data_IF_221437649870
#
_entry.id   IF_221437649870
#
_cell.length_a   1.000
_cell.length_b   1.000
_cell.length_c   1.000
_cell.angle_alpha   90.00
_cell.angle_beta   90.00
_cell.angle_gamma   90.00
#
_symmetry.space_group_name_H-M   'P 1'
#
loop_
_entity.id
_entity.type
_entity.pdbx_description
1 polymer ?
#
# COMPACT_ATOMS: atom_id res chain seq x y z
N UNK A 1 14.10 -81.28 74.03
CA UNK A 1 14.60 -81.27 73.24
C UNK A 1 13.80 -80.94 71.90
N UNK A 2 13.15 -82.33 71.37
CA UNK A 2 12.27 -82.79 70.30
C UNK A 2 11.24 -81.68 70.11
N UNK A 3 10.48 -81.23 71.44
CA UNK A 3 9.31 -80.27 71.41
C UNK A 3 9.86 -78.68 70.60
N UNK A 4 11.16 -78.06 71.35
CA UNK A 4 12.10 -77.37 70.99
C UNK A 4 12.62 -77.21 69.03
N UNK A 5 12.48 -78.62 68.72
CA UNK A 5 12.73 -78.30 67.40
C UNK A 5 11.28 -78.21 66.82
N UNK A 6 10.18 -78.93 66.76
CA UNK A 6 9.09 -78.68 66.21
C UNK A 6 8.41 -77.39 66.43
N UNK A 7 8.73 -76.81 67.28
CA UNK A 7 8.56 -75.03 67.26
C UNK A 7 9.31 -74.50 66.41
N UNK A 8 10.54 -74.20 66.33
CA UNK A 8 11.68 -73.95 65.57
C UNK A 8 11.54 -74.36 63.95
N UNK A 9 10.62 -75.42 63.65
CA UNK A 9 10.51 -75.52 62.33
C UNK A 9 9.21 -75.19 61.98
N UNK A 10 7.99 -75.00 62.72
CA UNK A 10 6.53 -74.26 62.96
C UNK A 10 7.27 -72.61 62.49
N UNK A 11 7.86 -72.35 62.93
CA UNK A 11 8.41 -70.46 63.24
C UNK A 11 9.23 -70.35 61.76
N UNK A 12 10.20 -71.08 61.29
CA UNK A 12 10.53 -71.25 60.27
C UNK A 12 9.84 -71.20 59.13
N UNK A 13 8.68 -72.46 59.04
CA UNK A 13 7.96 -72.40 57.92
C UNK A 13 7.12 -70.84 57.96
N UNK A 14 6.55 -70.34 59.11
CA UNK A 14 6.26 -69.57 58.95
C UNK A 14 6.78 -68.00 58.56
N UNK A 15 7.63 -68.00 58.81
CA UNK A 15 8.51 -67.04 57.83
C UNK A 15 8.85 -67.48 56.77
N UNK A 16 9.32 -68.90 55.73
CA UNK A 16 9.21 -68.55 54.99
C UNK A 16 7.99 -68.09 54.26
N UNK A 17 6.57 -68.96 54.60
CA UNK A 17 5.73 -68.04 54.14
C UNK A 17 5.21 -66.91 54.02
N UNK A 18 5.59 -65.98 54.51
CA UNK A 18 5.52 -64.82 54.57
C UNK A 18 7.01 -64.01 54.41
N UNK A 19 7.79 -64.43 53.63
CA UNK A 19 9.09 -64.02 52.84
C UNK A 19 8.30 -64.15 51.33
N UNK A 20 7.73 -64.81 51.23
CA UNK A 20 7.19 -65.70 49.63
C UNK A 20 5.85 -64.59 49.55
N UNK A 21 5.15 -64.65 50.49
CA UNK A 21 4.41 -63.41 50.57
C UNK A 21 4.29 -62.08 50.03
N UNK A 22 5.71 -61.54 50.47
CA UNK A 22 6.16 -60.41 50.38
C UNK A 22 6.75 -60.21 49.49
N UNK A 23 7.55 -61.14 48.85
CA UNK A 23 7.97 -61.20 47.61
C UNK A 23 7.39 -61.30 46.32
N UNK A 24 5.87 -61.97 46.41
CA UNK A 24 5.01 -61.52 45.35
C UNK A 24 4.29 -60.71 45.41
N UNK A 25 4.44 -59.65 46.46
CA UNK A 25 3.74 -58.34 46.75
C UNK A 25 4.78 -57.15 45.95
N UNK A 26 6.51 -57.36 46.32
CA UNK A 26 6.96 -56.51 46.12
C UNK A 26 7.40 -56.81 44.20
N UNK A 27 7.07 -58.01 43.74
CA UNK A 27 6.74 -58.54 42.16
C UNK A 27 5.85 -57.91 41.62
N UNK A 28 4.70 -57.37 42.22
CA UNK A 28 3.35 -56.78 42.02
C UNK A 28 3.56 -55.09 41.95
N UNK A 29 3.91 -55.02 42.87
CA UNK A 29 4.65 -53.05 43.02
C UNK A 29 5.09 -52.61 42.08
N UNK A 30 6.89 -53.89 41.80
CA UNK A 30 7.66 -53.68 40.71
C UNK A 30 6.58 -53.64 39.43
N UNK A 31 5.47 -54.22 39.18
CA UNK A 31 4.80 -53.98 37.71
C UNK A 31 4.20 -53.37 37.59
N UNK A 32 3.38 -52.64 38.95
CA UNK A 32 3.26 -51.44 38.79
C UNK A 32 3.49 -50.06 38.58
N UNK A 33 4.48 -50.07 38.76
CA UNK A 33 5.93 -48.78 39.09
C UNK A 33 6.22 -48.56 37.83
N UNK A 34 6.76 -49.76 36.40
CA UNK A 34 6.69 -49.84 35.23
C UNK A 34 5.51 -49.18 34.54
N UNK A 35 4.52 -49.79 34.58
CA UNK A 35 3.22 -49.45 34.12
C UNK A 35 2.78 -47.88 34.16
N UNK A 36 3.45 -47.35 35.58
CA UNK A 36 3.35 -45.77 35.82
C UNK A 36 4.19 -45.27 35.14
N UNK A 37 5.32 -45.69 35.36
CA UNK A 37 6.55 -44.91 34.78
C UNK A 37 5.89 -45.15 32.93
N UNK A 38 5.36 -46.22 32.41
CA UNK A 38 5.27 -45.87 30.80
C UNK A 38 3.95 -44.72 30.75
N UNK A 39 2.87 -45.01 31.39
CA UNK A 39 1.63 -43.72 31.60
C UNK A 39 2.84 -42.36 31.87
N UNK A 40 3.56 -42.12 32.46
CA UNK A 40 4.06 -41.13 32.81
C UNK A 40 5.11 -40.20 31.09
N UNK A 41 5.91 -41.27 30.64
CA UNK A 41 6.40 -41.04 29.56
C UNK A 41 5.34 -40.44 28.42
N UNK A 42 4.05 -41.33 28.38
CA UNK A 42 3.32 -40.95 27.15
C UNK A 42 2.60 -39.80 27.27
N UNK A 43 2.14 -39.37 28.74
CA UNK A 43 1.52 -37.78 29.08
C UNK A 43 2.73 -36.97 28.79
N UNK A 44 3.90 -37.25 28.89
CA UNK A 44 4.75 -36.53 28.95
C UNK A 44 5.18 -35.69 27.57
N UNK A 45 4.68 -36.91 26.51
CA UNK A 45 5.10 -36.79 25.42
C UNK A 45 3.58 -35.93 24.74
N UNK A 46 2.51 -36.49 25.11
CA UNK A 46 1.53 -35.58 25.41
C UNK A 46 1.57 -34.37 24.91
N UNK A 47 1.95 -34.14 26.33
CA UNK A 47 2.38 -32.32 26.67
C UNK A 47 2.90 -31.60 26.14
N UNK A 48 4.54 -32.58 25.23
CA UNK A 48 5.35 -32.36 24.37
C UNK A 48 4.24 -31.45 23.03
N UNK A 49 3.71 -32.44 22.38
CA UNK A 49 2.83 -32.03 21.33
C UNK A 49 2.22 -31.04 21.84
N UNK A 50 0.80 -30.83 22.74
CA UNK A 50 0.73 -29.99 22.67
C UNK A 50 1.49 -28.21 22.78
N UNK A 51 1.74 -28.68 23.63
CA UNK A 51 2.96 -27.50 23.48
C UNK A 51 3.20 -26.95 22.26
N UNK A 52 4.00 -27.86 21.30
CA UNK A 52 3.97 -27.47 19.84
C UNK A 52 2.70 -27.30 19.11
N UNK A 53 2.00 -27.68 19.30
CA UNK A 53 0.57 -27.00 18.61
C UNK A 53 -0.07 -25.63 19.24
N UNK A 54 -0.10 -25.60 20.44
CA UNK A 54 -0.12 -24.13 21.01
C UNK A 54 0.96 -23.38 20.64
N UNK A 55 2.23 -23.35 20.33
CA UNK A 55 3.17 -22.32 19.60
C UNK A 55 2.58 -22.20 18.22
N UNK A 56 2.71 -22.89 17.28
CA UNK A 56 2.21 -23.05 16.04
C UNK A 56 0.97 -21.80 16.19
N UNK A 57 -0.26 -22.11 16.85
CA UNK A 57 -1.30 -21.59 17.48
C UNK A 57 -1.15 -20.07 17.09
N UNK A 58 0.14 -19.65 18.15
CA UNK A 58 0.72 -18.67 18.23
C UNK A 58 0.93 -17.60 17.34
N UNK A 59 1.71 -18.06 16.90
CA UNK A 59 2.60 -17.62 15.68
C UNK A 59 1.33 -17.69 14.86
N UNK A 60 0.08 -18.13 13.76
CA UNK A 60 -0.30 -17.76 12.97
C UNK A 60 -1.37 -16.84 13.69
N UNK A 61 -1.93 -16.56 14.87
CA UNK A 61 -2.61 -15.71 15.71
C UNK A 61 -1.85 -14.35 15.18
N UNK A 62 -0.53 -14.47 15.71
CA UNK A 62 0.31 -13.18 15.49
C UNK A 62 0.25 -12.62 14.04
N UNK A 63 0.49 -13.47 13.13
CA UNK A 63 0.68 -13.59 11.86
C UNK A 63 -0.78 -12.89 11.25
N UNK A 64 -2.07 -13.03 11.91
CA UNK A 64 -3.11 -12.91 11.52
C UNK A 64 -3.26 -11.23 11.93
N UNK A 65 -3.04 -11.24 12.97
CA UNK A 65 -3.20 -9.59 13.71
C UNK A 65 -2.29 -8.44 12.84
N UNK A 66 -1.16 -9.15 12.09
CA UNK A 66 -0.16 -8.19 11.29
C UNK A 66 -1.55 -8.33 10.20
N UNK A 67 -1.55 -9.24 9.39
CA UNK A 67 -2.57 -9.14 8.32
C UNK A 67 -3.29 -8.67 8.46
N UNK A 68 -4.30 -8.29 9.54
CA UNK A 68 -5.31 -7.63 9.52
C UNK A 68 -5.47 -6.41 9.99
N UNK A 69 -4.58 -5.78 10.47
CA UNK A 69 -3.92 -3.99 10.61
C UNK A 69 -3.03 -3.79 9.25
N UNK A 70 -2.55 -4.58 8.44
CA UNK A 70 -1.62 -4.11 7.04
C UNK A 70 -3.27 -3.87 6.13
N UNK A 71 -4.35 -4.66 6.06
CA UNK A 71 -5.43 -4.49 5.47
C UNK A 71 -6.09 -3.17 5.85
N UNK A 72 -6.29 -3.23 7.13
CA UNK A 72 -6.89 -1.98 7.85
C UNK A 72 -6.36 -0.85 7.61
N UNK A 73 -4.76 -0.82 7.21
CA UNK A 73 -4.06 0.65 6.88
C UNK A 73 -4.20 0.56 5.18
N UNK A 74 -4.27 -0.40 4.26
CA UNK A 74 -4.80 -0.33 3.15
C UNK A 74 -5.96 0.36 2.56
N UNK A 75 -7.20 -0.49 2.94
CA UNK A 75 -8.37 -0.05 3.16
C UNK A 75 -8.89 1.34 3.90
N UNK A 76 -7.94 2.16 4.45
CA UNK A 76 -8.25 3.71 4.93
C UNK A 76 -7.68 4.22 3.75
N UNK A 77 -6.20 4.09 3.52
CA UNK A 77 -5.65 4.41 2.31
C UNK A 77 -6.70 4.91 0.83
N UNK A 78 -7.19 3.38 0.57
CA UNK A 78 -7.90 3.04 -0.84
C UNK A 78 -9.24 4.13 -0.28
N UNK A 79 -9.86 4.38 0.61
CA UNK A 79 -11.07 5.32 1.21
C UNK A 79 -10.71 6.49 0.97
N UNK A 80 -9.89 7.23 1.68
CA UNK A 80 -9.44 8.33 1.37
C UNK A 80 -8.93 8.49 0.48
N UNK A 81 -8.09 8.24 -0.07
CA UNK A 81 -7.85 8.65 -2.11
C UNK A 81 -9.00 8.72 -3.13
N UNK A 82 -9.77 7.50 -2.89
CA UNK A 82 -11.05 7.56 -3.59
C UNK A 82 -11.91 8.29 -3.17
N UNK A 83 -12.36 9.04 -2.01
CA UNK A 83 -12.69 10.34 -1.44
C UNK A 83 -12.77 11.73 -1.77
N UNK A 84 -11.02 11.30 -1.96
CA UNK A 84 -10.23 12.85 -2.50
C UNK A 84 -10.32 12.73 -4.17
N UNK A 85 -10.57 11.81 -4.91
CA UNK A 85 -10.84 11.78 -6.17
C UNK A 85 -12.09 12.06 -6.86
N UNK A 86 -12.87 11.85 -5.81
CA UNK A 86 -14.66 11.89 -5.84
C UNK A 86 -14.42 13.32 -5.93
N UNK A 87 -14.39 14.25 -4.59
CA UNK A 87 -14.28 15.72 -4.46
C UNK A 87 -13.85 16.19 -5.63
N UNK A 88 -12.58 15.64 -5.74
CA UNK A 88 -11.72 16.66 -7.08
C UNK A 88 -12.46 16.40 -7.80
N UNK A 89 -13.62 15.60 -8.71
CA UNK A 89 -13.99 15.08 -10.00
C UNK A 89 -15.22 16.44 -9.58
N UNK A 90 -15.43 16.36 -8.81
CA UNK A 90 -17.02 17.31 -8.23
C UNK A 90 -16.54 18.66 -8.51
N UNK A 91 -15.59 18.90 -7.85
CA UNK A 91 -15.32 20.55 -8.04
C UNK A 91 -15.00 20.70 -9.51
N UNK A 92 -13.96 20.12 -10.25
CA UNK A 92 -13.97 19.93 -11.73
C UNK A 92 -15.61 20.09 -12.44
N UNK A 93 -16.78 19.50 -11.95
CA UNK A 93 -17.60 19.49 -12.71
C UNK A 93 -18.20 20.46 -12.28
N UNK A 94 -18.18 21.17 -11.07
CA UNK A 94 -18.64 22.34 -10.39
C UNK A 94 -18.31 23.71 -11.20
N UNK A 95 -17.21 23.69 -12.00
CA UNK A 95 -16.19 24.49 -12.17
C UNK A 95 -16.51 24.52 -13.80
N UNK A 96 -16.85 23.37 -14.38
CA UNK A 96 -17.02 23.23 -15.49
C UNK A 96 -18.97 24.05 -15.86
N UNK A 97 -19.55 23.79 -14.88
CA UNK A 97 -21.31 24.43 -14.79
C UNK A 97 -21.07 25.99 -15.06
N UNK A 98 -20.05 26.16 -13.90
CA UNK A 98 -20.01 27.68 -13.53
C UNK A 98 -19.42 28.43 -14.95
N UNK A 99 -18.11 28.16 -15.66
CA UNK A 99 -17.71 28.77 -16.51
C UNK A 99 -18.23 28.90 -17.96
N UNK A 100 -19.61 27.85 -17.81
CA UNK A 100 -20.34 26.98 -19.16
C UNK A 100 -21.54 28.62 -18.87
N UNK A 101 -21.81 28.77 -18.13
CA UNK A 101 -22.92 29.98 -17.22
C UNK A 101 -22.16 30.97 -17.64
N UNK A 102 -21.07 31.45 -17.21
CA UNK A 102 -20.29 32.96 -17.59
C UNK A 102 -20.65 33.10 -19.09
N UNK A 103 -20.10 32.21 -19.94
CA UNK A 103 -19.85 32.27 -21.47
C UNK A 103 -21.59 32.11 -21.97
N UNK A 104 -22.46 31.55 -21.39
CA UNK A 104 -23.95 31.95 -21.70
C UNK A 104 -24.40 33.47 -21.39
N UNK A 105 -24.06 33.95 -20.20
CA UNK A 105 -24.92 35.59 -19.84
C UNK A 105 -23.78 36.33 -20.47
N UNK A 106 -22.66 36.19 -21.10
CA UNK A 106 -21.94 37.12 -22.17
C UNK A 106 -22.57 36.62 -23.42
N UNK A 107 -22.82 35.44 -23.85
CA UNK A 107 -23.30 35.55 -25.28
C UNK A 107 -24.97 36.37 -24.67
N UNK A 108 -25.52 36.07 -23.74
CA UNK A 108 -27.32 36.99 -23.70
C UNK A 108 -26.37 38.32 -23.13
N UNK A 109 -25.63 39.13 -23.06
CA UNK A 109 -25.54 40.29 -22.72
C UNK A 109 -25.11 40.64 -21.59
N UNK A 110 -25.53 39.60 -20.92
CA UNK A 110 -25.42 39.99 -19.09
C UNK A 110 -24.21 39.78 -18.49
N UNK A 111 -23.80 41.07 -18.57
CA UNK A 111 -22.30 41.20 -18.02
C UNK A 111 -22.09 40.90 -16.85
N UNK A 112 -23.34 41.38 -16.02
CA UNK A 112 -23.07 41.30 -14.66
C UNK A 112 -23.18 39.79 -13.68
N UNK A 113 -23.82 38.89 -14.97
CA UNK A 113 -24.37 37.49 -14.39
C UNK A 113 -23.05 37.01 -14.64
N UNK A 114 -22.15 37.08 -15.67
CA UNK A 114 -20.77 36.76 -16.53
C UNK A 114 -19.93 36.99 -15.08
N UNK A 115 -19.44 38.17 -14.45
CA UNK A 115 -18.92 38.78 -13.67
C UNK A 115 -19.33 38.35 -12.19
N UNK A 116 -20.16 37.63 -11.81
CA UNK A 116 -20.60 37.10 -10.82
C UNK A 116 -20.07 35.47 -10.64
N UNK A 117 -20.12 35.04 -12.04
CA UNK A 117 -19.77 33.40 -12.21
C UNK A 117 -18.59 33.37 -12.14
N UNK A 118 -17.73 34.26 -13.07
CA UNK A 118 -16.54 34.19 -12.81
C UNK A 118 -15.96 34.42 -11.10
N UNK A 119 -16.46 35.53 -10.41
CA UNK A 119 -16.00 35.36 -9.07
C UNK A 119 -15.82 34.41 -8.14
N UNK A 120 -17.61 33.45 -8.91
CA UNK A 120 -17.40 32.34 -7.91
C UNK A 120 -16.31 30.88 -8.36
N UNK A 121 -16.09 30.99 -9.55
CA UNK A 121 -15.15 30.22 -10.38
C UNK A 121 -13.71 30.45 -10.05
N UNK A 122 -12.83 31.49 -9.64
CA UNK A 122 -11.87 31.74 -9.37
C UNK A 122 -11.54 30.90 -7.64
N UNK A 123 -12.16 30.62 -6.66
CA UNK A 123 -12.13 30.01 -5.30
C UNK A 123 -12.01 28.63 -5.64
N UNK A 124 -12.80 28.47 -6.34
CA UNK A 124 -13.08 26.67 -6.82
C UNK A 124 -11.79 26.44 -7.87
N UNK A 125 -11.35 27.11 -8.70
CA UNK A 125 -9.81 27.06 -9.30
C UNK A 125 -8.62 27.20 -8.24
N UNK A 126 -8.45 27.88 -7.22
CA UNK A 126 -7.30 27.82 -6.00
C UNK A 126 -7.41 26.72 -5.48
N UNK A 127 -8.67 26.07 -5.24
CA UNK A 127 -8.75 25.08 -4.28
C UNK A 127 -8.23 23.61 -4.68
N UNK A 128 -8.80 23.73 -6.26
CA UNK A 128 -7.91 22.40 -6.95
C UNK A 128 -6.81 22.74 -7.40
N UNK A 129 -5.97 23.53 -7.35
CA UNK A 129 -4.64 24.14 -7.51
C UNK A 129 -3.65 23.96 -5.97
N UNK A 130 -4.79 24.32 -4.91
CA UNK A 130 -3.81 23.99 -3.83
C UNK A 130 -3.55 22.38 -3.30
N UNK A 131 -3.83 21.22 -4.15
CA UNK A 131 -4.24 19.83 -4.18
C UNK A 131 -2.07 19.91 -4.92
N UNK A 132 -0.95 19.83 -4.50
CA UNK A 132 0.43 19.78 -4.62
C UNK A 132 0.69 18.78 -5.61
N UNK A 133 0.20 17.42 -5.46
CA UNK A 133 0.74 16.57 -6.54
C UNK A 133 -0.43 16.10 -7.56
N UNK A 134 -0.67 16.95 -8.66
CA UNK A 134 -1.28 16.68 -9.63
C UNK A 134 -0.66 16.56 -10.87
N UNK A 135 -0.42 15.59 -11.56
CA UNK A 135 0.14 16.06 -13.42
C UNK A 135 -0.44 17.37 -13.93
N UNK A 136 -1.56 17.79 -13.32
CA UNK A 136 -2.44 18.76 -13.65
C UNK A 136 -1.78 20.15 -13.62
N UNK A 137 -0.85 20.03 -12.26
CA UNK A 137 -0.99 21.48 -11.74
C UNK A 137 -1.02 22.72 -12.60
N UNK A 138 0.30 22.66 -13.36
CA UNK A 138 0.75 23.31 -14.53
C UNK A 138 -0.87 23.83 -15.49
N UNK A 139 -1.67 22.90 -15.01
CA UNK A 139 -2.60 23.46 -16.17
C UNK A 139 -4.17 24.22 -15.50
N UNK A 140 -4.03 23.87 -14.32
CA UNK A 140 -4.87 24.38 -13.27
C UNK A 140 -4.11 25.83 -12.88
N UNK A 141 -2.62 26.15 -13.19
CA UNK A 141 -2.36 27.25 -12.73
C UNK A 141 -2.67 28.17 -13.87
N UNK A 142 -2.68 27.71 -15.38
CA UNK A 142 -2.84 28.21 -16.71
C UNK A 142 -4.28 28.79 -16.53
N UNK A 143 -5.53 27.92 -16.28
CA UNK A 143 -6.34 28.47 -16.02
C UNK A 143 -6.89 29.10 -15.12
N UNK A 144 -6.49 29.28 -13.72
CA UNK A 144 -6.57 30.41 -12.79
C UNK A 144 -6.37 31.90 -13.44
N UNK A 145 -4.59 31.76 -13.91
CA UNK A 145 -4.32 32.76 -14.62
C UNK A 145 -5.61 33.67 -15.88
N UNK A 146 -5.94 32.27 -16.12
CA UNK A 146 -7.03 32.92 -17.36
C UNK A 146 -8.38 33.69 -16.88
N UNK A 147 -9.10 33.20 -15.44
CA UNK A 147 -9.87 33.76 -14.89
C UNK A 147 -9.41 35.18 -14.38
N UNK A 148 -8.06 35.19 -13.93
CA UNK A 148 -7.85 36.24 -13.40
C UNK A 148 -7.72 37.42 -14.21
N UNK A 149 -6.91 37.17 -15.12
CA UNK A 149 -7.55 38.22 -16.72
C UNK A 149 -8.91 38.31 -17.08
N UNK A 150 -9.97 37.13 -17.16
CA UNK A 150 -11.29 37.25 -17.30
C UNK A 150 -12.06 38.46 -16.30
N UNK A 151 -11.65 38.42 -15.07
CA UNK A 151 -12.16 39.12 -13.86
C UNK A 151 -11.43 40.69 -13.84
N UNK A 152 -10.36 40.79 -14.45
CA UNK A 152 -9.98 42.10 -14.66
C UNK A 152 -10.45 42.77 -15.93
N UNK A 153 -10.93 42.27 -17.05
CA UNK A 153 -11.40 42.67 -18.11
C UNK A 153 -12.71 43.04 -18.59
N UNK A 154 -13.50 42.55 -17.56
CA UNK A 154 -14.87 42.94 -17.90
C UNK A 154 -15.33 44.58 -17.84
N UNK A 155 -14.56 45.23 -17.70
CA UNK A 155 -14.68 46.91 -17.59
C UNK A 155 -13.72 47.18 -18.33
N UNK A 156 -13.02 46.87 -19.07
CA UNK A 156 -11.99 47.25 -20.40
C UNK A 156 -12.44 46.52 -21.65
N UNK A 157 -12.62 45.62 -21.99
CA UNK A 157 -12.64 45.18 -22.87
C UNK A 157 -13.71 43.00 -22.97
N UNK A 158 -14.80 43.27 -23.40
CA UNK A 158 -15.07 42.18 -23.20
C UNK A 158 -15.28 41.08 -24.50
N UNK A 159 -14.80 41.52 -25.49
CA UNK A 159 -14.51 40.33 -26.77
C UNK A 159 -13.25 39.69 -26.02
N UNK A 160 -12.45 40.37 -24.81
CA UNK A 160 -11.13 40.12 -24.83
C UNK A 160 -11.39 38.62 -23.83
N UNK A 161 -12.28 39.03 -22.41
CA UNK A 161 -13.07 38.46 -21.53
C UNK A 161 -13.19 36.96 -22.15
N UNK A 162 -13.86 37.11 -23.00
CA UNK A 162 -14.64 36.06 -23.73
C UNK A 162 -13.84 35.27 -24.15
N UNK A 163 -12.67 35.26 -24.64
CA UNK A 163 -11.58 34.81 -24.97
C UNK A 163 -10.92 34.04 -23.79
N UNK A 164 -10.75 34.97 -22.93
CA UNK A 164 -9.62 34.05 -21.77
C UNK A 164 -11.08 33.20 -21.11
N UNK A 165 -12.08 33.06 -21.39
CA UNK A 165 -12.97 32.21 -20.85
C UNK A 165 -13.25 31.12 -21.26
N UNK A 166 -13.04 31.20 -23.15
CA UNK A 166 -12.95 30.10 -23.73
C UNK A 166 -11.63 29.44 -23.68
N UNK A 167 -10.94 30.35 -23.55
CA UNK A 167 -9.11 29.33 -23.54
C UNK A 167 -9.32 28.58 -21.54
N UNK A 168 -10.29 28.92 -20.79
CA UNK A 168 -10.27 28.80 -19.68
C UNK A 168 -11.24 27.43 -19.49
N UNK A 169 -11.86 27.41 -20.22
CA UNK A 169 -12.93 26.18 -20.65
C UNK A 169 -12.10 25.28 -21.57
N UNK A 170 -11.02 25.41 -22.28
CA UNK A 170 -10.27 23.96 -22.99
C UNK A 170 -9.69 24.01 -22.16
N UNK A 171 -8.79 24.60 -21.41
CA UNK A 171 -7.89 23.98 -20.29
C UNK A 171 -8.82 22.76 -19.38
N UNK A 172 -9.80 23.59 -18.84
CA UNK A 172 -10.61 22.54 -17.95
C UNK A 172 -11.02 21.52 -18.68
N UNK A 173 -11.25 21.65 -20.19
CA UNK A 173 -11.87 20.42 -20.70
C UNK A 173 -10.83 19.43 -21.30
N UNK A 174 -9.86 20.08 -21.52
CA UNK A 174 -8.20 18.84 -21.31
C UNK A 174 -8.20 18.57 -19.89
N UNK A 175 -8.21 19.30 -18.81
CA UNK A 175 -8.25 18.37 -17.71
C UNK A 175 -8.93 17.41 -17.43
N UNK A 176 -9.96 17.46 -17.81
CA UNK A 176 -11.13 16.61 -17.64
C UNK A 176 -10.72 15.20 -18.20
N UNK A 177 -10.49 15.65 -19.83
CA UNK A 177 -10.37 14.57 -20.58
C UNK A 177 -9.25 13.87 -20.66
N UNK A 178 -7.71 14.21 -19.90
CA UNK A 178 -6.86 13.76 -19.61
C UNK A 178 -5.75 14.38 -18.99
N UNK A 179 -6.09 14.11 -17.38
CA UNK A 179 -5.08 13.66 -16.25
C UNK A 179 -3.83 14.20 -16.65
N UNK A 180 -3.27 13.50 -17.41
CA UNK A 180 -1.83 12.94 -17.60
C UNK A 180 -1.03 13.34 -18.65
N UNK A 181 -0.79 14.26 -19.83
CA UNK A 181 -0.49 14.79 -21.12
C UNK A 181 0.44 16.43 -20.51
N UNK A 182 1.47 16.10 -19.43
CA UNK A 182 2.63 16.98 -19.84
C UNK A 182 3.29 16.25 -20.94
N UNK A 183 3.80 16.30 -22.20
CA UNK A 183 4.64 16.28 -22.90
C UNK A 183 5.13 16.91 -24.40
N UNK A 184 5.77 17.60 -24.05
CA UNK A 184 6.44 18.91 -25.57
C UNK A 184 5.44 19.90 -26.48
N UNK A 185 5.21 21.16 -26.09
CA UNK A 185 6.29 22.14 -27.20
C UNK A 185 7.04 22.80 -27.22
N UNK A 186 7.97 22.48 -26.66
CA UNK A 186 9.58 23.31 -27.02
C UNK A 186 8.99 23.94 -28.54
N UNK A 187 8.77 24.94 -28.12
CA UNK A 187 8.92 26.01 -29.13
C UNK A 187 10.92 26.34 -29.45
N UNK A 188 10.86 25.71 -30.78
CA UNK A 188 11.89 26.03 -31.17
C UNK A 188 11.91 27.05 -32.29
N UNK A 189 12.09 28.63 -31.96
CA UNK A 189 12.16 29.93 -32.68
C UNK A 189 12.94 28.94 -33.63
N UNK A 190 13.15 28.90 -34.92
CA UNK A 190 13.93 29.05 -36.39
C UNK A 190 14.20 30.32 -36.27
N UNK A 191 15.75 30.97 -35.80
CA UNK A 191 15.58 32.35 -36.53
C UNK A 191 16.60 31.86 -38.04
N UNK A 192 15.82 32.70 -38.79
CA UNK A 192 16.38 32.64 -40.42
C UNK A 192 17.35 33.92 -40.55
N UNK A 193 18.66 33.83 -40.58
CA UNK A 193 19.67 34.27 -40.92
C UNK A 193 21.05 33.96 -41.25
N UNK A 194 21.69 34.81 -41.94
CA UNK A 194 22.99 34.50 -42.97
C UNK A 194 24.12 34.69 -41.97
N UNK A 195 25.66 34.07 -42.09
CA UNK A 195 26.12 34.50 -42.75
C UNK A 195 27.44 33.92 -43.38
N UNK A 196 27.44 33.14 -44.08
CA UNK A 196 29.20 32.96 -44.73
C UNK A 196 30.64 32.47 -43.88
N UNK A 197 31.47 31.15 -44.00
CA UNK A 197 32.57 31.56 -44.70
C UNK A 197 33.56 30.98 -43.57
N UNK A 198 34.16 29.58 -43.27
CA UNK A 198 35.52 29.49 -43.55
C UNK A 198 35.63 27.73 -43.50
N UNK A 199 36.72 27.38 -44.24
CA UNK A 199 36.81 25.70 -44.66
C UNK A 199 38.39 25.20 -43.24
N UNK A 200 38.37 23.59 -43.23
CA UNK A 200 37.98 22.76 -42.48
C UNK A 200 39.34 22.16 -40.93
N UNK A 201 39.18 21.55 -40.75
CA UNK A 201 40.18 20.01 -40.80
C UNK A 201 40.21 19.56 -39.51
N UNK A 202 40.49 17.88 -39.41
CA UNK A 202 40.87 17.35 -38.30
C UNK A 202 39.70 16.60 -37.76
N UNK A 203 38.65 15.04 -37.94
CA UNK A 203 39.94 13.87 -37.97
C UNK A 203 39.91 13.46 -36.82
N UNK A 204 38.90 12.94 -35.80
CA UNK A 204 39.68 11.62 -34.90
C UNK A 204 38.54 10.64 -34.76
N UNK A 205 38.88 9.02 -35.33
CA UNK A 205 37.47 8.05 -35.10
C UNK A 205 38.23 7.59 -33.55
N UNK A 206 36.87 6.86 -33.20
CA UNK A 206 36.80 6.52 -31.40
C UNK A 206 37.40 4.84 -31.64
N UNK A 207 37.20 4.71 -29.94
CA UNK A 207 37.25 2.93 -29.71
C UNK A 207 36.42 2.81 -28.79
N UNK A 208 36.72 1.36 -28.19
CA UNK A 208 35.04 1.05 -28.17
C UNK A 208 34.39 0.12 -27.19
N UNK A 209 33.19 -0.41 -27.10
CA UNK A 209 32.78 -1.74 -26.69
C UNK A 209 32.82 -2.77 -25.32
N UNK A 210 32.36 -2.92 -24.38
CA UNK A 210 32.37 -3.60 -24.03
C UNK A 210 30.66 -4.20 -23.16
N UNK A 211 30.41 -5.03 -24.26
CA UNK A 211 29.89 -6.90 -23.53
C UNK A 211 29.77 -7.28 -22.62
N UNK A 212 28.22 -7.18 -22.23
CA UNK A 212 27.35 -8.25 -21.72
C UNK A 212 27.55 -9.57 -21.17
N UNK A 213 27.14 -10.23 -20.08
CA UNK A 213 27.13 -10.93 -18.91
C UNK A 213 28.04 -12.32 -18.85
N UNK A 214 27.54 -13.04 -17.75
CA UNK A 214 26.02 -13.10 -16.75
C UNK A 214 26.36 -13.63 -15.44
N UNK A 215 24.88 -14.07 -15.03
CA UNK A 215 24.56 -14.05 -13.48
C UNK A 215 24.89 -15.62 -13.31
N UNK A 216 24.87 -16.13 -11.92
CA UNK A 216 24.76 -17.32 -11.91
C UNK A 216 23.82 -17.55 -10.61
N UNK A 217 22.80 -18.58 -11.03
CA UNK A 217 21.72 -19.00 -9.80
C UNK A 217 22.76 -20.17 -9.19
N UNK A 218 22.16 -20.62 -7.93
CA UNK A 218 22.21 -22.23 -7.94
C UNK A 218 21.14 -22.51 -7.00
N UNK A 219 19.82 -23.72 -7.39
CA UNK A 219 20.56 -25.06 -7.69
C UNK A 219 20.16 -25.79 -6.21
N UNK A 220 18.89 -26.11 -5.93
CA UNK A 220 18.44 -26.80 -5.03
C UNK A 220 19.00 -28.53 -4.94
N UNK A 221 18.94 -29.24 -4.06
CA UNK A 221 18.55 -30.42 -3.55
C UNK A 221 19.89 -31.67 -3.42
N UNK A 222 19.34 -32.40 -1.64
CA UNK A 222 18.66 -33.27 -1.94
C UNK A 222 18.03 -33.01 -1.08
#
# INVERSE_FOLDING_TARGET
QAVQNDVLEAELATAVAHNSTLASDLETIQAALVALQSDLNSNGGQLDALGGDLDQLRLQLSTLSTDLADLGTETAVARDGEAGDIQQSITQLQLWGILTNARLYLMDGNVEGAETAVSQAIPLAADLAATPDTPAAAALQRLQTRLDLAASGFTIDLPMVAQDLEAASTELTLLMSNPSVETEATVTTTATEATETAVPTATATPPPSETAVPSPTPTATP
#
